data_IF_391333879411
#
_entry.id   IF_391333879411
#
_cell.length_a   1.000
_cell.length_b   1.000
_cell.length_c   1.000
_cell.angle_alpha   90.00
_cell.angle_beta   90.00
_cell.angle_gamma   90.00
#
_symmetry.space_group_name_H-M   'P 1'
#
loop_
_entity.id
_entity.type
_entity.pdbx_description
1 polymer ?
#
# COMPACT_ATOMS: atom_id res chain seq x y z
N UNK A 1 -24.27 -43.33 -3.16
CA UNK A 1 -23.88 -42.14 -2.54
C UNK A 1 -24.11 -42.11 -0.82
N UNK A 2 -23.16 -41.88 -0.12
CA UNK A 2 -23.76 -42.14 1.11
C UNK A 2 -24.49 -40.59 1.26
N UNK A 3 -24.82 -40.84 2.53
CA UNK A 3 -25.83 -39.49 3.06
C UNK A 3 -24.35 -38.23 3.32
N UNK A 4 -23.12 -38.35 3.61
CA UNK A 4 -21.94 -37.42 3.88
C UNK A 4 -22.05 -36.63 2.20
N UNK A 5 -22.02 -37.70 1.31
CA UNK A 5 -22.06 -37.19 -0.17
C UNK A 5 -23.08 -36.12 -0.41
N UNK A 6 -24.16 -35.63 0.06
CA UNK A 6 -25.10 -34.75 -0.33
C UNK A 6 -24.92 -33.77 0.10
N UNK A 7 -24.47 -33.75 1.35
CA UNK A 7 -24.05 -32.35 2.62
C UNK A 7 -22.39 -31.76 2.16
N UNK A 8 -21.69 -32.41 0.89
CA UNK A 8 -20.30 -32.18 1.19
C UNK A 8 -20.55 -30.71 -0.03
N UNK A 9 -21.33 -31.37 -1.09
CA UNK A 9 -21.64 -29.79 -2.32
C UNK A 9 -22.00 -28.56 -1.03
N UNK A 10 -22.84 -28.69 -0.59
CA UNK A 10 -23.77 -27.50 -0.03
C UNK A 10 -22.49 -26.41 1.04
N UNK A 11 -21.82 -27.63 1.84
CA UNK A 11 -20.74 -27.03 2.76
C UNK A 11 -19.85 -26.81 2.33
N UNK A 12 -19.00 -27.37 0.90
CA UNK A 12 -18.21 -26.24 -0.07
C UNK A 12 -17.98 -25.08 -0.40
N UNK A 13 -19.29 -24.86 -0.94
CA UNK A 13 -19.94 -23.75 -1.64
C UNK A 13 -19.96 -23.06 -0.51
N UNK A 14 -20.68 -23.47 0.99
CA UNK A 14 -20.60 -22.45 1.48
C UNK A 14 -19.14 -21.87 2.32
N UNK A 15 -18.33 -23.02 2.49
CA UNK A 15 -17.48 -22.47 3.37
C UNK A 15 -16.38 -21.81 2.32
N UNK A 16 -16.06 -21.80 1.20
CA UNK A 16 -15.47 -20.93 0.27
C UNK A 16 -16.52 -19.19 0.08
N UNK A 17 -17.61 -19.38 -0.17
CA UNK A 17 -18.81 -18.41 -0.24
C UNK A 17 -18.87 -17.26 0.57
N UNK A 18 -18.61 -18.05 2.00
CA UNK A 18 -18.60 -16.82 3.15
C UNK A 18 -16.94 -15.85 3.41
N UNK A 19 -16.24 -16.65 3.14
CA UNK A 19 -15.14 -15.95 3.10
C UNK A 19 -14.84 -14.99 1.73
N UNK A 20 -15.41 -14.97 1.18
CA UNK A 20 -15.42 -14.38 -0.16
C UNK A 20 -16.44 -13.33 0.08
N UNK A 21 -17.70 -13.36 0.71
CA UNK A 21 -18.59 -12.45 1.13
C UNK A 21 -18.00 -11.70 1.88
N UNK A 22 -17.23 -11.84 2.97
CA UNK A 22 -16.81 -11.27 4.43
C UNK A 22 -15.21 -10.52 3.51
N UNK A 23 -14.56 -10.83 2.87
CA UNK A 23 -13.33 -10.07 2.15
C UNK A 23 -13.97 -9.09 1.48
N UNK A 24 -15.48 -9.48 0.72
CA UNK A 24 -15.81 -8.31 -0.60
C UNK A 24 -16.35 -7.06 0.46
N UNK A 25 -17.16 -7.34 1.53
CA UNK A 25 -17.55 -6.00 2.27
C UNK A 25 -16.81 -5.42 3.17
N UNK A 26 -15.61 -5.79 3.17
CA UNK A 26 -14.21 -5.15 3.73
C UNK A 26 -13.95 -4.14 2.89
N UNK A 27 -13.32 -4.91 1.79
CA UNK A 27 -12.88 -4.35 0.58
C UNK A 27 -14.52 -3.35 0.21
N UNK A 28 -15.38 -3.14 0.14
CA UNK A 28 -15.78 -2.61 -0.57
C UNK A 28 -16.47 -1.15 0.20
N UNK A 29 -16.41 -1.31 1.87
CA UNK A 29 -17.14 -0.39 2.49
C UNK A 29 -15.79 -0.01 3.53
N UNK A 30 -14.84 -0.87 3.67
CA UNK A 30 -14.03 -0.40 4.93
C UNK A 30 -12.34 0.58 4.33
N UNK A 31 -11.97 0.04 3.21
CA UNK A 31 -10.80 0.09 2.42
C UNK A 31 -10.95 1.55 1.57
N UNK A 32 -11.83 1.76 0.77
CA UNK A 32 -12.34 3.24 0.44
C UNK A 32 -12.43 4.32 1.17
N UNK A 33 -13.13 4.12 2.49
CA UNK A 33 -13.12 5.14 3.86
C UNK A 33 -11.90 5.18 4.43
N UNK A 34 -10.86 4.27 4.52
CA UNK A 34 -9.82 4.79 5.15
C UNK A 34 -8.95 5.37 3.95
N UNK A 35 -8.75 4.87 2.69
CA UNK A 35 -7.91 5.28 1.75
C UNK A 35 -8.35 6.96 1.95
N UNK A 36 -9.91 7.21 1.82
CA UNK A 36 -10.23 8.67 1.28
C UNK A 36 -10.27 9.25 2.77
N UNK A 37 -10.19 8.63 4.10
CA UNK A 37 -9.85 9.68 5.35
C UNK A 37 -8.60 10.02 5.11
N UNK A 38 -7.33 8.76 4.95
CA UNK A 38 -5.80 9.68 4.58
C UNK A 38 -5.80 10.69 3.34
N UNK A 39 -6.15 9.79 2.52
CA UNK A 39 -6.46 11.58 0.92
C UNK A 39 -6.93 12.40 1.49
N UNK A 40 -8.24 12.96 2.72
CA UNK A 40 -8.16 14.31 3.33
C UNK A 40 -7.44 14.65 4.31
N UNK A 41 -7.04 14.08 4.80
CA UNK A 41 -5.99 14.74 5.70
C UNK A 41 -4.65 15.58 4.97
N UNK A 42 -3.95 14.51 3.95
CA UNK A 42 -2.98 14.60 3.12
C UNK A 42 -3.56 16.11 2.02
N UNK A 43 -4.88 15.80 1.51
CA UNK A 43 -5.13 16.66 0.86
C UNK A 43 -4.68 18.34 1.71
N UNK A 44 -5.41 18.38 2.98
CA UNK A 44 -5.36 19.64 3.99
C UNK A 44 -4.32 19.94 3.79
N UNK A 45 -2.91 19.21 4.10
CA UNK A 45 -1.90 19.42 4.38
C UNK A 45 -1.16 20.55 3.24
N UNK A 46 -0.96 21.92 3.03
CA UNK A 46 -0.34 22.10 2.15
C UNK A 46 1.54 21.77 1.60
N UNK A 47 1.45 22.02 0.61
CA UNK A 47 2.78 21.45 0.38
C UNK A 47 4.09 22.70 1.32
N UNK A 48 4.69 22.49 1.91
CA UNK A 48 5.30 23.02 2.97
C UNK A 48 6.59 23.70 2.08
N UNK A 49 6.42 25.09 2.57
CA UNK A 49 7.91 25.91 1.94
C UNK A 49 8.71 26.33 2.81
N UNK A 50 9.63 26.95 2.45
CA UNK A 50 10.73 27.47 3.55
C UNK A 50 10.17 28.52 4.77
N UNK A 51 8.95 29.20 4.28
CA UNK A 51 8.18 30.26 5.32
C UNK A 51 6.95 29.02 6.16
N UNK A 52 6.62 27.55 5.81
CA UNK A 52 5.79 26.72 6.80
C UNK A 52 6.85 26.07 7.65
N UNK A 53 8.16 26.29 7.60
CA UNK A 53 8.70 25.37 8.68
C UNK A 53 9.14 25.78 9.62
N UNK A 54 8.11 26.37 10.47
CA UNK A 54 8.31 26.96 11.47
C UNK A 54 7.84 26.45 12.85
N UNK A 55 6.86 25.60 12.93
CA UNK A 55 6.05 24.49 13.81
C UNK A 55 6.45 23.35 14.53
N UNK A 56 7.25 23.24 14.99
CA UNK A 56 7.60 22.00 15.75
C UNK A 56 6.60 20.88 16.13
N UNK A 57 6.93 19.62 15.34
CA UNK A 57 5.21 18.50 15.72
C UNK A 57 4.15 18.65 14.79
N UNK A 58 4.42 19.83 14.23
CA UNK A 58 3.29 19.82 12.87
C UNK A 58 3.57 18.67 12.03
N UNK A 59 2.77 18.09 11.29
CA UNK A 59 2.67 17.27 10.32
C UNK A 59 3.03 18.47 8.95
N UNK A 60 3.74 17.88 8.02
CA UNK A 60 4.25 18.31 7.22
C UNK A 60 4.32 17.36 5.92
N UNK A 61 3.91 17.86 4.57
CA UNK A 61 4.27 17.76 3.28
C UNK A 61 4.76 18.27 2.64
N UNK A 62 6.03 17.63 1.88
CA UNK A 62 7.11 18.33 1.21
C UNK A 62 7.26 18.06 0.32
N UNK A 63 7.56 18.56 -1.07
CA UNK A 63 7.58 18.49 -2.75
C UNK A 63 9.13 19.18 -2.63
N UNK A 64 10.17 17.99 -2.53
CA UNK A 64 11.75 18.34 -2.98
C UNK A 64 12.31 17.79 -3.73
N UNK A 65 13.91 17.97 -4.32
CA UNK A 65 14.50 16.72 -5.11
C UNK A 65 15.63 16.81 -3.99
N UNK A 66 16.19 15.20 -3.88
CA UNK A 66 16.80 14.67 -3.39
C UNK A 66 18.30 15.29 -3.56
N UNK A 67 19.02 16.32 -2.63
CA UNK A 67 19.88 16.56 -2.74
C UNK A 67 21.23 15.98 -3.29
N UNK A 68 22.63 16.68 -3.70
CA UNK A 68 23.84 15.53 -3.90
C UNK A 68 24.59 15.77 -2.85
N UNK A 69 24.18 15.94 -1.89
CA UNK A 69 25.16 16.18 -0.70
C UNK A 69 25.09 13.78 0.01
N UNK A 70 24.05 13.82 -0.63
CA UNK A 70 23.40 12.95 -0.13
C UNK A 70 24.37 11.49 -0.25
N UNK A 71 25.28 10.86 0.72
CA UNK A 71 26.25 9.80 0.80
C UNK A 71 25.64 8.85 -0.49
N UNK A 72 26.43 8.48 -1.48
CA UNK A 72 26.19 7.43 -2.03
C UNK A 72 26.10 5.78 -1.22
N UNK A 73 25.23 5.40 -1.47
CA UNK A 73 24.68 3.93 -0.94
C UNK A 73 25.79 3.04 -1.73
N UNK A 74 26.03 1.77 -0.42
CA UNK A 74 26.53 0.58 -1.31
C UNK A 74 25.85 0.18 -2.89
N UNK A 75 25.14 1.05 -3.15
CA UNK A 75 24.14 0.43 -4.54
C UNK A 75 24.45 1.53 -4.86
N UNK A 76 25.39 2.33 -6.09
CA UNK A 76 24.92 2.93 -7.03
C UNK A 76 24.35 2.64 -8.04
N UNK A 77 23.37 4.54 -8.51
CA UNK A 77 23.43 5.16 -8.29
C UNK A 77 22.44 5.52 -6.83
N UNK A 78 21.86 4.48 -6.58
CA UNK A 78 20.77 4.54 -5.31
C UNK A 78 21.18 5.48 -4.16
N UNK A 79 21.21 6.70 -2.92
CA UNK A 79 21.39 6.95 -2.39
C UNK A 79 19.96 6.22 -0.89
N UNK A 80 19.16 5.93 -1.50
CA UNK A 80 18.36 5.06 -0.72
C UNK A 80 17.26 4.05 -1.26
N UNK A 81 17.44 2.93 -0.68
CA UNK A 81 16.86 1.66 -1.40
C UNK A 81 16.09 0.62 -0.21
N UNK A 82 15.02 -0.08 -1.11
CA UNK A 82 14.79 -1.51 -0.33
C UNK A 82 15.11 -2.83 -1.36
N UNK A 83 15.89 -3.60 -0.93
CA UNK A 83 16.30 -4.80 -1.30
C UNK A 83 15.72 -5.78 -1.35
N UNK A 84 15.03 -6.52 -2.39
CA UNK A 84 14.01 -7.71 -2.60
C UNK A 84 14.74 -8.74 -3.35
N UNK A 85 14.83 -9.92 -2.60
CA UNK A 85 15.35 -11.39 -2.89
C UNK A 85 14.61 -11.77 -3.92
N UNK A 86 14.12 -13.17 -4.28
CA UNK A 86 13.64 -14.09 -5.17
C UNK A 86 13.63 -14.89 -4.57
N UNK A 87 12.53 -15.28 -3.87
CA UNK A 87 12.03 -16.56 -3.31
C UNK A 87 11.11 -17.47 -4.18
N UNK A 88 11.68 -18.44 -3.78
CA UNK A 88 10.19 -19.59 -4.07
C UNK A 88 9.38 -20.11 -3.22
N UNK A 89 7.96 -19.78 -3.20
CA UNK A 89 6.82 -20.12 -2.47
C UNK A 89 5.59 -20.63 -3.21
N UNK A 90 5.15 -21.93 -2.61
CA UNK A 90 3.77 -22.07 -3.10
C UNK A 90 4.22 -22.45 -4.84
N UNK A 91 4.67 -22.62 -4.81
CA UNK A 91 5.34 -22.64 -7.09
C UNK A 91 5.16 -21.42 -7.58
N UNK A 92 5.01 -20.27 -6.92
CA UNK A 92 5.49 -19.05 -7.20
C UNK A 92 6.69 -18.43 -6.66
N UNK A 93 7.23 -17.06 -7.77
CA UNK A 93 8.40 -17.08 -7.55
C UNK A 93 7.72 -15.27 -6.68
N UNK A 94 8.17 -15.00 -5.63
CA UNK A 94 7.58 -13.81 -5.01
C UNK A 94 8.94 -12.98 -4.88
N UNK A 95 8.85 -12.03 -4.77
CA UNK A 95 9.97 -10.93 -4.13
C UNK A 95 9.64 -10.38 -2.38
N UNK A 96 10.32 -10.93 -1.85
CA UNK A 96 10.26 -10.96 -0.58
C UNK A 96 11.62 -9.56 -0.09
N UNK A 97 11.18 -8.65 0.57
CA UNK A 97 11.89 -7.48 1.26
C UNK A 97 12.89 -7.78 2.19
N UNK A 98 14.44 -8.48 1.79
CA UNK A 98 15.67 -8.39 2.91
C UNK A 98 16.24 -7.75 3.47
N UNK A 99 16.37 -5.99 2.86
CA UNK A 99 17.12 -5.29 3.45
C UNK A 99 16.14 -4.01 2.84
N UNK A 100 16.18 -2.82 4.26
CA UNK A 100 15.89 -1.45 3.85
C UNK A 100 17.24 -0.83 4.04
N UNK A 101 17.84 0.24 3.39
CA UNK A 101 19.10 1.31 3.24
C UNK A 101 18.22 2.35 3.46
N UNK A 102 17.50 3.54 4.73
CA UNK A 102 17.10 4.54 4.89
C UNK A 102 18.18 5.24 5.34
N UNK A 103 19.45 6.16 5.34
CA UNK A 103 20.37 6.68 5.78
C UNK A 103 19.57 8.10 6.00
N UNK A 104 20.05 9.30 6.63
CA UNK A 104 19.53 10.70 6.56
C UNK A 104 19.53 11.10 5.02
N UNK A 105 18.55 12.17 4.77
CA UNK A 105 18.15 11.87 3.21
C UNK A 105 18.23 13.49 3.40
N UNK A 106 18.80 14.63 2.84
CA UNK A 106 18.92 15.86 2.68
C UNK A 106 17.93 15.85 1.10
N UNK A 107 16.51 16.96 1.16
CA UNK A 107 15.99 17.14 0.60
C UNK A 107 15.60 18.53 0.15
N UNK A 108 15.83 19.29 -0.67
CA UNK A 108 16.04 20.30 -1.50
C UNK A 108 14.41 20.84 -1.35
N UNK A 109 14.21 21.90 -1.01
CA UNK A 109 12.35 22.24 -1.61
C UNK A 109 12.86 23.58 -1.78
N UNK A 110 12.00 24.19 -2.55
CA UNK A 110 11.76 25.69 -3.18
C UNK A 110 12.10 26.74 -1.10
N UNK A 111 13.72 27.54 -1.72
CA UNK A 111 14.16 28.18 -0.95
C UNK A 111 14.45 27.68 0.80
N UNK A 112 14.82 26.07 1.02
CA UNK A 112 15.06 25.45 2.08
C UNK A 112 15.86 24.48 1.89
N UNK A 113 16.66 23.52 2.66
CA UNK A 113 16.93 22.54 2.35
C UNK A 113 16.62 21.52 3.89
N UNK A 114 15.77 21.01 3.74
CA UNK A 114 15.00 20.02 4.80
C UNK A 114 16.17 18.48 4.95
N UNK A 115 16.25 18.38 6.68
CA UNK A 115 16.82 16.95 6.39
C UNK A 115 15.87 16.08 7.18
N UNK A 116 15.98 14.97 6.53
CA UNK A 116 14.85 14.00 6.69
C UNK A 116 15.65 13.08 7.86
N UNK A 117 15.10 12.85 8.90
CA UNK A 117 16.00 11.74 9.55
C UNK A 117 15.32 10.47 9.23
N UNK A 118 16.74 9.68 9.90
CA UNK A 118 17.35 8.13 9.05
C UNK A 118 15.73 7.40 9.67
N UNK A 119 15.71 6.03 9.09
CA UNK A 119 14.40 4.72 9.57
C UNK A 119 13.40 5.95 8.79
N UNK A 120 13.35 6.50 7.87
CA UNK A 120 12.01 6.90 6.64
C UNK A 120 11.81 5.78 6.22
N UNK A 121 10.08 5.41 6.10
CA UNK A 121 9.59 4.44 4.83
C UNK A 121 9.45 4.90 3.08
N UNK A 122 9.86 4.59 2.39
CA UNK A 122 9.61 3.89 1.14
C UNK A 122 8.83 3.49 0.72
N UNK A 123 7.43 4.29 -0.20
CA UNK A 123 5.79 4.26 0.12
C UNK A 123 6.34 3.72 -1.67
N UNK A 124 6.86 4.61 -2.34
CA UNK A 124 7.17 4.51 -3.94
C UNK A 124 8.65 4.98 -4.24
N UNK A 125 9.17 4.57 -5.27
CA UNK A 125 10.74 4.30 -5.70
C UNK A 125 10.30 4.66 -7.49
N UNK A 126 11.48 5.83 -7.87
CA UNK A 126 11.37 5.93 -9.43
C UNK A 126 12.26 5.00 -9.99
N UNK A 127 13.61 4.09 -9.27
CA UNK A 127 14.68 3.60 -9.68
C UNK A 127 13.94 2.25 -9.31
N UNK A 128 14.81 1.16 -10.49
CA UNK A 128 14.67 -0.08 -10.08
C UNK A 128 16.12 -0.36 -10.52
N UNK A 129 16.41 -1.13 -9.77
CA UNK A 129 17.88 -1.75 -10.28
C UNK A 129 17.92 -3.29 -9.65
N UNK A 130 18.25 -4.11 -11.35
CA UNK A 130 17.80 -5.60 -10.92
C UNK A 130 19.49 -6.09 -11.08
N UNK A 131 19.79 -6.96 -10.14
CA UNK A 131 21.18 -7.39 -9.79
C UNK A 131 21.21 -9.09 -10.54
N UNK A 132 20.97 -9.16 -11.65
CA UNK A 132 20.74 -10.59 -12.24
C UNK A 132 19.70 -11.05 -12.16
N UNK A 133 18.89 -12.00 -11.71
CA UNK A 133 17.73 -12.69 -11.79
C UNK A 133 16.88 -12.99 -10.11
N UNK A 134 17.29 -12.36 -9.28
CA UNK A 134 17.34 -13.10 -8.18
C UNK A 134 17.14 -12.06 -7.23
N UNK A 135 17.96 -10.80 -7.23
CA UNK A 135 17.62 -8.80 -6.98
C UNK A 135 17.19 -7.77 -7.71
N UNK A 136 16.13 -7.21 -6.68
CA UNK A 136 16.01 -6.37 -7.15
C UNK A 136 15.68 -5.11 -6.19
N UNK A 137 16.31 -3.86 -6.41
CA UNK A 137 16.54 -2.68 -5.44
C UNK A 137 15.76 -1.63 -6.15
N UNK A 138 14.73 -1.01 -5.29
CA UNK A 138 13.74 -0.09 -5.41
C UNK A 138 14.56 1.15 -4.66
N UNK A 139 14.64 1.98 -5.55
CA UNK A 139 15.01 2.99 -4.77
C UNK A 139 15.13 4.87 -4.83
N UNK A 140 15.74 5.59 -4.79
CA UNK A 140 15.81 7.28 -5.02
C UNK A 140 17.49 7.41 -5.27
N UNK A 141 17.18 8.30 -6.18
CA UNK A 141 18.67 8.85 -6.27
C UNK A 141 19.14 10.08 -6.15
N UNK A 142 20.13 10.32 -6.84
CA UNK A 142 20.35 12.17 -6.08
C UNK A 142 19.31 12.87 -7.80
N UNK A 143 18.72 13.89 -7.44
CA UNK A 143 17.86 14.79 -8.03
C UNK A 143 16.59 14.07 -8.07
N UNK A 144 16.16 13.18 -7.50
CA UNK A 144 14.89 12.57 -7.85
C UNK A 144 14.40 13.43 -7.31
N UNK A 145 12.44 13.83 -7.80
CA UNK A 145 12.07 14.59 -7.30
C UNK A 145 10.66 13.61 -6.64
N UNK A 146 10.80 14.22 -4.89
CA UNK A 146 9.93 13.40 -3.95
C UNK A 146 8.95 13.92 -3.20
N UNK A 147 7.81 13.50 -2.87
CA UNK A 147 6.78 13.89 -1.58
C UNK A 147 7.21 13.06 -0.25
N UNK A 148 7.65 14.06 0.35
CA UNK A 148 7.98 13.34 1.91
C UNK A 148 6.42 13.67 2.60
N UNK A 149 5.70 12.79 3.68
CA UNK A 149 4.99 12.89 4.32
C UNK A 149 5.44 12.53 5.84
N UNK A 150 5.60 13.75 6.83
CA UNK A 150 5.88 13.43 8.03
C UNK A 150 6.06 14.41 9.07
N UNK A 151 6.56 13.86 10.47
CA UNK A 151 6.52 15.39 11.63
C UNK A 151 7.61 16.90 11.59
N UNK A 152 7.53 17.14 11.75
CA UNK A 152 8.76 18.26 11.27
C UNK A 152 9.24 18.27 13.37
N UNK A 153 10.30 17.44 12.96
CA UNK A 153 10.99 17.16 14.71
C UNK A 153 12.00 18.51 15.14
N UNK A 154 12.13 19.05 14.50
CA UNK A 154 13.36 20.10 14.38
C UNK A 154 12.41 21.67 13.83
N UNK A 155 12.52 23.08 13.98
CA UNK A 155 12.23 23.58 12.98
C UNK A 155 13.37 25.09 12.87
N UNK A 156 13.12 26.18 11.92
CA UNK A 156 14.09 26.95 11.94
C UNK A 156 14.97 26.77 10.88
N UNK A 157 16.20 27.28 11.13
CA UNK A 157 17.21 27.25 9.78
C UNK A 157 17.65 25.91 8.96
N UNK A 158 17.91 24.81 10.01
CA UNK A 158 18.13 23.47 9.34
C UNK A 158 16.70 22.75 9.91
N UNK A 159 15.83 22.67 9.37
CA UNK A 159 14.73 21.98 9.75
C UNK A 159 14.74 20.03 9.55
N UNK A 160 14.29 19.82 10.57
CA UNK A 160 14.06 17.98 10.64
C UNK A 160 12.92 17.72 10.64
N UNK A 161 12.59 16.61 9.50
CA UNK A 161 11.71 15.33 9.54
C UNK A 161 11.74 14.55 10.11
N UNK A 162 10.88 13.86 10.91
CA UNK A 162 11.07 12.61 11.44
C UNK A 162 10.03 11.77 11.06
N UNK A 163 9.56 10.32 11.08
CA UNK A 163 8.68 9.60 11.10
C UNK A 163 8.33 9.78 9.64
N UNK A 164 9.16 9.85 8.55
CA UNK A 164 8.81 10.43 7.75
C UNK A 164 8.47 9.01 6.42
N UNK A 165 7.15 9.11 5.16
CA UNK A 165 7.15 8.50 4.41
C UNK A 165 7.63 9.15 3.43
N UNK A 166 8.37 8.43 2.21
CA UNK A 166 9.21 9.20 1.09
C UNK A 166 7.97 8.19 -0.42
N UNK A 167 7.32 8.91 -1.18
CA UNK A 167 6.71 8.57 -2.53
C UNK A 167 8.06 9.34 -3.60
N UNK A 168 7.75 8.86 -4.49
CA UNK A 168 7.70 9.44 -6.29
C UNK A 168 6.80 10.58 -6.77
N UNK A 169 5.96 10.60 -5.91
CA UNK A 169 4.88 11.67 -6.85
C UNK A 169 5.08 12.96 -6.26
N UNK A 170 3.90 13.74 -7.06
CA UNK A 170 3.68 14.90 -6.61
C UNK A 170 2.66 14.64 -5.81
N UNK A 171 2.32 15.66 -4.75
CA UNK A 171 0.56 15.78 -3.80
C UNK A 171 -0.05 15.58 -5.02
N UNK A 172 -0.16 16.30 -6.10
CA UNK A 172 -1.48 15.95 -7.10
C UNK A 172 -1.35 14.12 -7.58
N UNK A 173 -0.15 13.76 -7.50
CA UNK A 173 -0.52 12.28 -8.27
C UNK A 173 -0.52 11.37 -7.23
N UNK A 174 0.05 11.49 -6.33
CA UNK A 174 -0.47 11.07 -5.02
C UNK A 174 -1.43 10.98 -4.67
N UNK A 175 -2.76 12.39 -4.57
CA UNK A 175 -4.07 11.90 -4.51
C UNK A 175 -4.42 11.41 -5.45
N UNK A 176 -4.57 11.36 -6.83
CA UNK A 176 -4.74 10.57 -7.31
C UNK A 176 -4.74 9.24 -7.43
N UNK A 177 -3.48 8.55 -7.22
CA UNK A 177 -3.60 7.13 -7.24
C UNK A 177 -4.41 6.63 -5.56
N UNK A 178 -4.16 7.54 -4.71
CA UNK A 178 -5.81 7.07 -3.69
C UNK A 178 -6.72 7.11 -4.01
N UNK A 179 -6.87 7.74 -5.32
CA UNK A 179 -8.44 7.60 -6.13
C UNK A 179 -8.60 6.82 -7.04
N UNK A 180 -7.69 6.40 -7.51
CA UNK A 180 -7.42 5.23 -8.33
C UNK A 180 -7.57 3.69 -7.44
N UNK A 181 -6.74 3.94 -5.95
CA UNK A 181 -6.92 2.57 -5.79
C UNK A 181 -8.69 2.57 -4.68
N UNK A 182 -8.78 4.27 -4.05
CA UNK A 182 -10.35 3.68 -3.90
C UNK A 182 -11.13 2.70 -5.04
N UNK A 183 -11.11 3.15 -6.40
CA UNK A 183 -11.60 3.13 -7.56
C UNK A 183 -11.56 1.15 -7.25
N UNK A 184 -10.64 0.36 -7.71
CA UNK A 184 -9.49 -0.70 -7.56
C UNK A 184 -10.82 -1.24 -6.41
N UNK A 185 -10.43 -0.73 -4.93
CA UNK A 185 -10.74 -1.51 -4.02
C UNK A 185 -12.41 -1.71 -4.30
N UNK A 186 -13.33 -0.55 -4.53
CA UNK A 186 -14.44 -0.51 -4.60
C UNK A 186 -14.84 -1.74 -5.30
N UNK A 187 -13.95 -1.71 -6.82
CA UNK A 187 -14.67 -3.09 -8.06
C UNK A 187 -14.38 -4.34 -7.45
N UNK A 188 -13.64 -4.41 -6.65
CA UNK A 188 -12.84 -5.62 -6.52
C UNK A 188 -14.03 -6.29 -5.23
N UNK A 189 -14.16 -5.44 -4.18
CA UNK A 189 -15.69 -5.22 -3.12
C UNK A 189 -16.51 -6.18 -3.44
N UNK A 190 -17.16 -4.95 -5.16
CA UNK A 190 -18.34 -6.09 -5.42
C UNK A 190 -18.29 -7.12 -6.05
N UNK A 191 -16.93 -7.41 -6.81
CA UNK A 191 -16.67 -8.60 -7.80
C UNK A 191 -16.89 -9.78 -6.35
N UNK A 192 -15.55 -9.84 -5.30
CA UNK A 192 -15.70 -10.95 -4.16
C UNK A 192 -17.60 -11.04 -3.55
N UNK A 193 -17.91 -9.38 -3.26
CA UNK A 193 -19.43 -9.88 -2.78
C UNK A 193 -20.34 -10.12 -4.05
N UNK A 194 -20.25 -9.94 -5.28
CA UNK A 194 -21.39 -11.20 -5.79
C UNK A 194 -20.88 -12.55 -6.33
N UNK A 195 -19.48 -12.82 -6.53
CA UNK A 195 -18.89 -14.12 -6.52
C UNK A 195 -19.69 -14.64 -5.11
N UNK A 196 -19.34 -14.28 -3.60
CA UNK A 196 -19.46 -15.26 -2.41
C UNK A 196 -21.01 -15.09 -1.99
N UNK A 197 -21.85 -14.03 -2.91
CA UNK A 197 -23.18 -14.25 -3.05
C UNK A 197 -23.78 -15.17 -3.54
N UNK A 198 -23.68 -15.12 -4.94
CA UNK A 198 -23.72 -17.00 -5.71
C UNK A 198 -23.40 -18.00 -5.05
N UNK A 199 -22.11 -18.41 -4.69
CA UNK A 199 -21.85 -18.95 -3.59
C UNK A 199 -23.18 -19.66 -2.77
N UNK A 200 -22.77 -18.81 -1.37
CA UNK A 200 -23.87 -18.81 -0.48
C UNK A 200 -25.32 -19.40 -0.79
N UNK A 201 -25.75 -18.70 -2.05
CA UNK A 201 -26.86 -18.68 -2.36
C UNK A 201 -27.01 -19.96 -2.79
N UNK A 202 -26.27 -20.18 -3.52
CA UNK A 202 -26.01 -22.07 -4.60
C UNK A 202 -26.30 -23.19 -3.61
N UNK A 203 -25.04 -22.84 -2.15
CA UNK A 203 -25.57 -23.95 -1.14
C UNK A 203 -26.96 -23.92 -0.44
N UNK A 204 -27.54 -22.32 -0.45
CA UNK A 204 -28.75 -22.75 0.13
C UNK A 204 -29.99 -23.18 -0.51
N UNK A 205 -29.73 -22.96 -1.79
CA UNK A 205 -30.41 -24.23 -3.00
C UNK A 205 -30.43 -24.93 -2.79
N UNK A 206 -29.00 -25.91 -2.54
CA UNK A 206 -28.87 -26.85 -2.70
C UNK A 206 -29.12 -27.91 -1.35
N UNK A 207 -28.94 -27.27 -0.05
CA UNK A 207 -29.91 -27.63 0.81
C UNK A 207 -31.13 -27.61 1.36
N UNK A 208 -32.45 -26.55 0.02
CA UNK A 208 -33.39 -26.53 0.15
C UNK A 208 -33.98 -27.80 -0.83
N UNK A 209 -32.95 -28.16 -1.81
CA UNK A 209 -33.33 -29.04 -2.63
C UNK A 209 -33.08 -30.67 -1.88
N UNK A 210 -31.92 -30.67 -1.19
CA UNK A 210 -31.74 -32.01 -0.61
C UNK A 210 -32.86 -32.01 0.27
N UNK A 211 -32.94 -31.32 1.31
CA UNK A 211 -34.66 -31.33 2.58
C UNK A 211 -36.09 -31.51 1.53
N UNK A 212 -35.93 -31.29 0.16
CA UNK A 212 -37.58 -31.10 -0.85
C UNK A 212 -37.44 -32.51 -0.94
N UNK A 213 -36.24 -32.69 -1.47
CA UNK A 213 -36.32 -34.31 -2.64
C UNK A 213 -36.49 -35.59 -1.14
N UNK A 214 -35.81 -35.62 -0.12
CA UNK A 214 -36.26 -36.43 1.53
C UNK A 214 -37.48 -36.39 1.87
N UNK A 215 -38.28 -35.37 1.51
CA UNK A 215 -40.08 -34.98 1.73
C UNK A 215 -40.92 -35.67 0.75
N UNK A 216 -40.66 -36.22 -0.34
CA UNK A 216 -41.35 -36.76 -1.92
C UNK A 216 -41.09 -38.32 -1.90
N UNK A 217 -40.31 -38.95 -0.95
CA UNK A 217 -40.31 -40.57 -0.56
C UNK A 217 -40.90 -41.16 0.57
N UNK A 218 -41.97 -39.88 1.14
CA UNK A 218 -42.86 -40.79 2.11
C UNK A 218 -44.12 -40.73 1.72
#
# INVERSE_FOLDING_TARGET
MGKWDRWLVPGVLAAVGAPFLITGGVLWAVVPRAVANHAKEVARLPVATAATLNERGAPVLLEGRVDNRNPVSDRPPLVAYNEYHRVRRDDEWKWELERSYNPTLWVQIPGKEVEIEAGYSLQSTSAQVEEGSNRSYEGIKVNDQVLVLGTLSVAGDRPVVSEAKIGFETKETYLASLEQDQVIARWMGLLFSVLGSLLTLGAGLAVYLIWRGVGSDR
#
